data_IF_373442228548
#
_entry.id   IF_373442228548
#
_cell.length_a   1.000
_cell.length_b   1.000
_cell.length_c   1.000
_cell.angle_alpha   90.00
_cell.angle_beta   90.00
_cell.angle_gamma   90.00
#
_symmetry.space_group_name_H-M   'P 1'
#
loop_
_entity.id
_entity.type
_entity.pdbx_description
1 polymer ?
#
# COMPACT_ATOMS: atom_id res chain seq x y z
N UNK A 1 27.62 29.10 -23.84
CA UNK A 1 26.46 28.89 -23.04
C UNK A 1 25.17 27.66 -23.33
N UNK A 2 25.54 26.79 -23.61
CA UNK A 2 24.62 25.48 -24.19
C UNK A 2 24.88 24.42 -23.09
N UNK A 3 26.44 24.36 -22.66
CA UNK A 3 26.79 23.93 -21.79
C UNK A 3 26.45 23.29 -20.37
N UNK A 4 26.22 24.91 -19.98
CA UNK A 4 25.94 25.22 -18.89
C UNK A 4 24.22 24.72 -18.35
N UNK A 5 23.69 24.97 -19.43
CA UNK A 5 21.85 24.53 -19.32
C UNK A 5 21.79 22.58 -19.42
N UNK A 6 22.32 22.47 -20.18
CA UNK A 6 22.49 20.50 -20.37
C UNK A 6 23.02 20.24 -18.81
N UNK A 7 24.14 20.81 -18.28
CA UNK A 7 24.71 20.29 -16.50
C UNK A 7 23.51 20.31 -15.61
N UNK A 8 22.96 21.58 -15.75
CA UNK A 8 21.83 21.89 -14.61
C UNK A 8 20.81 20.66 -15.25
N UNK A 9 20.47 20.35 -16.06
CA UNK A 9 19.54 19.58 -16.32
C UNK A 9 19.68 17.35 -15.75
N UNK A 10 20.73 17.51 -16.41
CA UNK A 10 21.25 16.15 -16.12
C UNK A 10 21.96 16.09 -14.50
N UNK A 11 22.41 17.12 -14.02
CA UNK A 11 22.41 17.14 -12.15
C UNK A 11 20.67 17.23 -11.42
N UNK A 12 19.50 17.95 -12.29
CA UNK A 12 18.59 17.65 -11.69
C UNK A 12 17.57 16.69 -12.03
N UNK A 13 17.88 15.64 -13.37
CA UNK A 13 17.42 14.20 -13.28
C UNK A 13 18.16 13.24 -12.44
N UNK A 14 19.37 13.61 -12.35
CA UNK A 14 20.06 12.66 -11.25
C UNK A 14 19.94 12.72 -9.55
N UNK A 15 19.34 14.01 -9.21
CA UNK A 15 18.69 14.32 -7.71
C UNK A 15 16.96 13.26 -8.15
N UNK A 16 16.27 13.41 -8.82
CA UNK A 16 15.10 12.54 -9.12
C UNK A 16 15.31 11.14 -8.37
N UNK A 17 16.23 10.38 -9.61
CA UNK A 17 16.56 9.18 -9.96
C UNK A 17 17.24 8.65 -8.88
N UNK A 18 18.21 9.36 -7.55
CA UNK A 18 18.89 9.18 -6.54
C UNK A 18 17.88 9.27 -5.82
N UNK A 19 16.48 9.77 -5.78
CA UNK A 19 15.15 9.50 -4.41
C UNK A 19 14.45 8.72 -4.69
N UNK A 20 14.82 7.59 -5.79
CA UNK A 20 14.04 6.77 -6.79
C UNK A 20 12.53 6.90 -6.97
N UNK A 21 12.60 8.23 -7.66
CA UNK A 21 11.73 8.25 -8.69
C UNK A 21 11.09 7.90 -9.84
N UNK A 22 12.22 7.17 -10.27
CA UNK A 22 11.88 5.86 -11.07
C UNK A 22 12.37 7.14 -12.88
N UNK A 23 12.62 6.06 -13.70
CA UNK A 23 13.18 6.67 -15.08
C UNK A 23 12.14 7.53 -15.93
N UNK A 24 11.09 6.51 -15.60
CA UNK A 24 10.20 6.81 -16.34
C UNK A 24 9.19 8.15 -15.92
N UNK A 25 8.99 8.54 -14.43
CA UNK A 25 8.57 9.43 -14.15
C UNK A 25 9.40 10.85 -13.73
N UNK A 26 10.77 10.59 -13.66
CA UNK A 26 11.93 11.49 -13.76
C UNK A 26 11.65 12.16 -15.06
N UNK A 27 11.36 11.62 -16.16
CA UNK A 27 11.97 12.18 -17.89
C UNK A 27 10.42 12.80 -17.60
N UNK A 28 9.24 12.79 -17.95
CA UNK A 28 8.19 12.97 -17.67
C UNK A 28 8.12 14.42 -16.93
N UNK A 29 9.15 14.69 -15.55
CA UNK A 29 8.98 16.12 -14.88
C UNK A 29 9.98 16.55 -15.28
N UNK A 30 11.30 16.01 -15.94
CA UNK A 30 11.94 16.93 -16.21
C UNK A 30 11.64 17.68 -18.06
N UNK A 31 11.16 16.93 -18.52
CA UNK A 31 10.45 17.64 -20.00
C UNK A 31 8.89 18.44 -19.75
N UNK A 32 8.41 18.45 -18.70
CA UNK A 32 6.81 18.91 -18.68
C UNK A 32 7.74 20.08 -18.24
N UNK A 33 8.38 20.17 -17.19
CA UNK A 33 9.27 21.58 -16.53
C UNK A 33 9.56 22.32 -17.78
N UNK A 34 10.47 21.30 -18.52
CA UNK A 34 10.98 22.07 -19.77
C UNK A 34 10.35 22.97 -20.95
N UNK A 35 9.43 22.07 -21.08
CA UNK A 35 8.20 22.54 -21.51
C UNK A 35 7.45 24.19 -21.06
N UNK A 36 6.90 23.83 -19.52
CA UNK A 36 6.29 24.91 -18.89
C UNK A 36 7.09 26.14 -18.53
N UNK A 37 8.20 26.06 -18.45
CA UNK A 37 9.56 26.80 -18.38
C UNK A 37 10.42 27.29 -19.10
N UNK A 38 10.17 28.70 -19.42
CA UNK A 38 11.15 29.20 -20.47
C UNK A 38 12.53 29.13 -19.82
N UNK A 39 13.70 29.12 -20.68
CA UNK A 39 15.34 29.08 -20.01
C UNK A 39 15.57 29.82 -18.94
N UNK A 40 14.83 31.24 -18.90
CA UNK A 40 15.10 32.23 -17.69
C UNK A 40 14.50 31.63 -16.64
N UNK A 41 13.18 31.31 -16.28
CA UNK A 41 12.20 31.03 -15.30
C UNK A 41 12.76 29.44 -14.84
N UNK A 42 13.17 28.30 -15.35
CA UNK A 42 14.14 27.02 -14.99
C UNK A 42 15.43 27.64 -14.48
N UNK A 43 15.66 28.92 -14.37
CA UNK A 43 17.46 29.00 -13.43
C UNK A 43 16.86 30.18 -12.27
N UNK A 44 15.76 30.29 -11.80
CA UNK A 44 15.12 30.82 -10.95
C UNK A 44 14.56 29.91 -9.91
N UNK A 45 15.39 29.89 -8.73
CA UNK A 45 14.94 28.95 -8.31
C UNK A 45 13.49 28.59 -7.12
N UNK A 46 12.67 29.79 -7.23
CA UNK A 46 11.14 29.96 -6.43
C UNK A 46 10.39 29.18 -7.49
N UNK A 47 10.61 30.09 -8.89
CA UNK A 47 9.31 29.45 -9.87
C UNK A 47 9.84 27.83 -10.60
N UNK A 48 11.00 27.76 -10.55
CA UNK A 48 11.46 25.90 -10.41
C UNK A 48 10.67 25.06 -9.16
N UNK A 49 10.48 25.43 -8.04
CA UNK A 49 10.13 24.85 -6.98
C UNK A 49 8.77 24.51 -7.00
N UNK A 50 8.23 25.63 -7.73
CA UNK A 50 6.92 25.83 -7.60
C UNK A 50 6.19 25.10 -8.35
N UNK A 51 6.81 25.30 -10.08
CA UNK A 51 6.29 24.47 -11.25
C UNK A 51 6.67 22.74 -10.20
N UNK A 52 7.78 22.29 -10.14
CA UNK A 52 8.17 21.44 -9.66
C UNK A 52 7.06 20.29 -8.90
N UNK A 53 6.47 21.02 -7.57
CA UNK A 53 5.72 20.26 -6.85
C UNK A 53 5.02 20.56 -7.66
N UNK A 54 4.18 21.27 -8.43
CA UNK A 54 2.89 20.98 -9.39
C UNK A 54 2.89 19.59 -10.20
N UNK A 55 3.78 19.55 -10.82
CA UNK A 55 4.26 18.21 -11.72
C UNK A 55 4.22 17.04 -10.70
N UNK A 56 4.81 16.89 -9.33
CA UNK A 56 4.65 15.82 -8.62
C UNK A 56 3.39 15.60 -7.98
N UNK A 57 2.53 16.77 -7.56
CA UNK A 57 1.38 16.70 -7.45
C UNK A 57 0.23 16.20 -8.09
N UNK A 58 0.52 16.57 -9.88
CA UNK A 58 0.02 15.87 -10.64
C UNK A 58 -0.12 14.97 -10.90
N UNK A 59 1.28 14.16 -10.79
CA UNK A 59 1.48 12.42 -10.96
C UNK A 59 0.43 12.04 -9.61
N UNK A 60 0.96 12.49 -8.32
CA UNK A 60 0.14 11.83 -7.54
C UNK A 60 -1.57 12.10 -6.99
N UNK A 61 -2.13 12.98 -7.71
CA UNK A 61 -3.86 12.93 -7.72
C UNK A 61 -4.30 11.67 -8.83
N UNK A 62 -3.78 10.84 -9.28
CA UNK A 62 -3.96 10.13 -10.38
C UNK A 62 -4.30 8.85 -9.48
N UNK A 63 -3.61 8.87 -8.46
CA UNK A 63 -3.36 7.42 -7.29
C UNK A 63 -4.16 7.53 -5.79
N UNK A 64 -4.68 9.68 -6.01
CA UNK A 64 -5.00 10.06 -4.78
C UNK A 64 -6.23 9.58 -4.67
N UNK A 65 -6.70 8.14 -4.59
CA UNK A 65 -8.36 7.93 -4.42
C UNK A 65 -8.35 7.20 -2.84
N UNK A 66 -8.94 7.49 -1.83
CA UNK A 66 -9.29 6.74 -0.58
C UNK A 66 -9.50 5.56 -0.47
N UNK A 67 -9.52 4.93 0.62
CA UNK A 67 -10.51 3.66 0.79
C UNK A 67 -11.47 4.23 1.62
N UNK A 68 -12.82 3.41 1.03
CA UNK A 68 -14.53 3.98 1.67
C UNK A 68 -14.85 2.45 1.82
N UNK A 69 -14.82 2.32 3.35
CA UNK A 69 -15.99 1.42 3.61
C UNK A 69 -17.09 1.66 3.28
N UNK A 70 -17.92 0.85 2.63
CA UNK A 70 -19.55 0.82 2.29
C UNK A 70 -20.22 -0.17 2.90
N UNK A 71 -20.91 0.51 4.05
CA UNK A 71 -21.49 0.35 5.14
C UNK A 71 -22.70 -0.33 4.45
N UNK A 72 -23.31 -0.35 3.64
CA UNK A 72 -24.46 -1.60 2.71
C UNK A 72 -24.21 -3.22 2.78
N UNK A 73 -23.08 -3.43 3.06
CA UNK A 73 -22.53 -4.50 2.60
C UNK A 73 -21.56 -5.35 3.51
N UNK A 74 -22.23 -5.94 4.48
CA UNK A 74 -21.20 -6.59 5.88
C UNK A 74 -20.61 -7.62 5.62
N UNK A 75 -19.88 -8.36 6.07
CA UNK A 75 -18.28 -7.66 6.22
C UNK A 75 -17.68 -6.42 5.10
N UNK A 76 -17.27 -5.68 4.95
CA UNK A 76 -16.43 -4.93 4.29
C UNK A 76 -14.80 -5.76 4.34
N UNK A 77 -14.59 -6.56 3.25
CA UNK A 77 -13.55 -7.50 3.10
C UNK A 77 -12.30 -6.72 3.17
N UNK A 78 -10.99 -6.67 3.65
CA UNK A 78 -10.02 -6.08 3.04
C UNK A 78 -8.87 -7.44 2.95
N UNK A 79 -8.83 -7.84 1.89
CA UNK A 79 -7.43 -8.81 2.37
C UNK A 79 -6.00 -8.17 2.38
N UNK A 80 -5.31 -8.23 2.64
CA UNK A 80 -3.75 -7.73 3.12
C UNK A 80 -2.91 -8.59 2.32
N UNK A 81 -2.15 -7.95 1.56
CA UNK A 81 -1.10 -9.33 0.65
C UNK A 81 0.30 -8.65 0.77
N UNK A 82 1.41 -9.32 0.24
CA UNK A 82 2.55 -8.49 0.57
C UNK A 82 3.65 -9.71 0.93
N UNK A 83 4.83 -9.44 0.75
CA UNK A 83 5.98 -9.99 1.03
C UNK A 83 6.41 -10.50 2.66
N UNK A 84 6.47 -11.09 3.30
CA UNK A 84 7.04 -10.65 4.69
C UNK A 84 8.43 -9.60 5.13
N UNK A 85 7.95 -9.23 6.19
CA UNK A 85 8.68 -8.35 6.88
C UNK A 85 8.52 -6.38 6.44
N UNK A 86 7.61 -6.49 5.50
CA UNK A 86 7.40 -5.37 5.04
C UNK A 86 6.17 -4.57 5.77
N UNK A 87 5.38 -4.96 7.25
CA UNK A 87 5.10 -4.77 8.02
C UNK A 87 3.31 -5.07 7.93
N UNK A 88 3.31 -6.16 7.10
CA UNK A 88 1.62 -6.43 6.64
C UNK A 88 0.77 -6.54 8.22
N UNK A 89 1.48 -7.29 8.77
CA UNK A 89 0.44 -7.51 10.34
C UNK A 89 0.65 -6.06 11.35
N UNK A 90 1.85 -5.67 11.26
CA UNK A 90 2.08 -4.43 11.90
C UNK A 90 0.79 -3.67 11.47
N UNK A 91 0.73 -3.44 10.41
CA UNK A 91 -0.42 -2.57 9.29
C UNK A 91 -1.92 -2.94 9.67
N UNK A 92 -2.13 -4.56 10.06
CA UNK A 92 -3.58 -4.95 9.99
C UNK A 92 -4.08 -4.09 11.38
N UNK A 93 -3.00 -4.30 12.43
CA UNK A 93 -3.30 -3.53 13.95
C UNK A 93 -3.61 -2.06 13.50
N UNK A 94 -2.76 -1.28 12.69
CA UNK A 94 -3.27 0.04 12.78
C UNK A 94 -4.23 0.59 11.78
N UNK A 95 -4.56 -0.43 11.38
CA UNK A 95 -5.94 -0.17 10.15
C UNK A 95 -7.21 -0.29 11.14
N UNK A 96 -6.61 -1.72 12.08
CA UNK A 96 -8.20 -1.94 12.71
C UNK A 96 -8.44 -0.79 13.60
N UNK A 97 -7.48 -0.25 14.43
CA UNK A 97 -7.10 0.62 15.51
C UNK A 97 -8.32 1.87 14.76
N UNK A 98 -7.23 2.21 13.37
CA UNK A 98 -8.05 3.81 12.47
C UNK A 98 -9.85 3.64 12.47
N UNK A 99 -10.01 1.93 12.34
CA UNK A 99 -11.67 1.71 11.71
C UNK A 99 -12.24 2.02 13.17
N UNK A 100 -11.77 1.48 14.48
CA UNK A 100 -12.85 1.49 15.29
C UNK A 100 -12.38 3.10 16.02
N UNK A 101 -11.96 3.41 15.60
CA UNK A 101 -11.83 5.15 16.06
C UNK A 101 -12.94 5.97 15.13
N UNK A 102 -13.31 5.56 14.22
CA UNK A 102 -14.12 5.85 13.25
C UNK A 102 -15.77 5.23 13.91
N UNK A 103 -15.71 4.58 14.80
CA UNK A 103 -17.12 4.45 15.09
C UNK A 103 -17.32 2.84 14.28
N UNK A 104 -16.32 2.21 13.64
CA UNK A 104 -16.79 0.81 12.90
C UNK A 104 -16.35 -0.61 14.15
N UNK A 105 -17.34 -1.48 13.65
CA UNK A 105 -17.09 -2.96 14.51
C UNK A 105 -15.90 -3.70 13.38
N UNK A 106 -14.92 -4.29 13.65
CA UNK A 106 -13.55 -5.29 13.53
C UNK A 106 -13.44 -6.16 13.39
N UNK A 107 -13.19 -6.88 12.59
CA UNK A 107 -13.10 -9.07 12.87
C UNK A 107 -11.18 -9.06 12.51
N UNK A 108 -10.31 -9.53 12.97
CA UNK A 108 -9.15 -9.94 12.57
C UNK A 108 -9.09 -11.50 11.74
N UNK A 109 -8.80 -11.67 10.55
CA UNK A 109 -8.51 -13.55 10.52
C UNK A 109 -6.85 -13.47 10.19
N UNK A 110 -6.66 -14.48 11.07
CA UNK A 110 -4.92 -14.97 10.87
C UNK A 110 -4.85 -15.71 9.83
N UNK A 111 -4.46 -15.51 8.67
CA UNK A 111 -4.34 -16.28 7.62
C UNK A 111 -2.82 -16.23 7.19
N UNK A 112 -1.71 -15.74 8.07
CA UNK A 112 -0.88 -16.33 7.65
C UNK A 112 0.01 -17.87 8.24
N UNK A 113 -0.91 -18.65 8.41
CA UNK A 113 -1.00 -19.65 9.20
C UNK A 113 0.84 -20.69 9.50
N UNK A 114 1.18 -20.30 8.67
CA UNK A 114 2.37 -21.18 8.66
C UNK A 114 3.88 -20.46 9.68
N UNK A 115 3.40 -18.90 10.27
CA UNK A 115 4.01 -18.51 10.39
C UNK A 115 3.35 -18.01 12.18
N UNK A 116 3.82 -18.72 13.21
CA UNK A 116 2.82 -18.90 14.40
C UNK A 116 3.16 -17.42 15.47
N UNK A 117 4.36 -16.83 15.10
CA UNK A 117 4.77 -15.39 15.63
C UNK A 117 3.82 -14.60 15.16
N UNK A 118 3.48 -14.41 13.93
CA UNK A 118 2.36 -13.69 13.12
C UNK A 118 0.60 -13.56 13.61
N UNK A 119 0.52 -15.15 13.71
CA UNK A 119 -0.51 -15.47 14.50
C UNK A 119 -0.94 -14.98 15.96
N UNK A 120 0.28 -15.17 16.68
CA UNK A 120 -0.15 -15.13 18.00
C UNK A 120 0.14 -13.08 18.26
N UNK A 121 0.85 -12.45 17.33
CA UNK A 121 0.80 -11.03 17.15
C UNK A 121 -0.55 -10.55 17.08
N UNK A 122 -1.17 -10.88 15.75
CA UNK A 122 -2.46 -10.40 15.93
C UNK A 122 -3.34 -10.87 16.97
N UNK A 123 -3.20 -12.31 17.52
CA UNK A 123 -4.17 -12.46 19.04
C UNK A 123 -4.17 -11.51 19.90
N UNK A 124 -2.57 -11.03 20.30
CA UNK A 124 -2.35 -10.30 21.41
C UNK A 124 -2.57 -9.12 21.22
N UNK A 125 -2.66 -8.40 19.66
CA UNK A 125 -2.91 -7.38 19.55
C UNK A 125 -4.64 -7.12 19.45
N UNK A 126 -5.29 -8.29 19.34
CA UNK A 126 -6.82 -8.33 19.80
C UNK A 126 -7.15 -8.08 20.77
N UNK A 127 -6.56 -9.10 22.12
CA UNK A 127 -6.73 -9.14 23.23
C UNK A 127 -6.85 -7.36 23.58
N UNK A 128 -5.80 -7.11 23.54
CA UNK A 128 -5.44 -5.42 23.75
C UNK A 128 -6.51 -4.30 23.72
N UNK A 129 -6.73 -4.82 22.22
CA UNK A 129 -7.82 -3.64 21.86
C UNK A 129 -9.31 -4.17 22.04
N UNK A 130 -9.78 -5.04 22.31
CA UNK A 130 -11.03 -5.87 22.34
C UNK A 130 -11.92 -6.04 20.89
N UNK A 131 -10.46 -6.65 19.73
CA UNK A 131 -11.03 -7.10 18.31
C UNK A 131 -11.00 -8.43 18.18
N UNK A 132 -11.86 -9.26 17.69
CA UNK A 132 -11.99 -10.36 17.55
C UNK A 132 -11.41 -10.67 16.51
N UNK A 133 -10.13 -11.92 16.44
CA UNK A 133 -9.51 -12.52 15.74
C UNK A 133 -9.54 -13.75 15.91
N UNK A 134 -10.09 -14.22 14.49
CA UNK A 134 -10.30 -15.65 14.24
C UNK A 134 -9.05 -16.20 13.69
N UNK A 135 -8.19 -17.15 14.14
CA UNK A 135 -7.49 -18.07 13.85
C UNK A 135 -7.46 -19.97 13.75
N UNK A 136 -6.72 -20.56 13.73
CA UNK A 136 -6.82 -22.13 13.34
C UNK A 136 -5.42 -23.00 13.61
N UNK A 137 -5.41 -23.55 13.58
CA UNK A 137 -3.90 -24.45 13.83
C UNK A 137 -3.02 -24.10 13.20
N UNK A 138 -1.76 -24.12 13.42
CA UNK A 138 -0.37 -23.95 12.41
C UNK A 138 -0.29 -24.72 11.56
N UNK A 139 -0.13 -24.20 10.59
CA UNK A 139 -0.20 -24.96 8.81
C UNK A 139 -2.04 -25.28 8.65
N UNK A 140 -2.78 -24.45 8.96
CA UNK A 140 -4.21 -24.70 8.61
C UNK A 140 -4.14 -24.21 7.05
N UNK A 141 -5.33 -24.22 6.55
CA UNK A 141 -5.37 -23.73 5.04
C UNK A 141 -5.79 -22.68 5.24
N UNK A 142 -4.90 -21.49 4.62
CA UNK A 142 -5.21 -20.21 4.89
C UNK A 142 -6.39 -19.47 4.41
N UNK A 143 -7.44 -20.25 3.25
CA UNK A 143 -8.62 -20.37 3.00
C UNK A 143 -9.74 -20.45 3.42
N UNK A 144 -9.73 -21.35 4.67
CA UNK A 144 -10.12 -21.61 5.64
C UNK A 144 -10.79 -21.20 6.70
N UNK A 145 -9.37 -20.35 7.15
CA UNK A 145 -9.04 -19.24 7.94
C UNK A 145 -10.05 -18.36 7.61
N UNK A 146 -9.79 -17.56 6.49
CA UNK A 146 -10.61 -16.37 6.03
C UNK A 146 -11.86 -16.78 5.83
N UNK A 147 -12.35 -17.66 5.13
CA UNK A 147 -13.60 -18.22 5.24
C UNK A 147 -14.37 -18.31 6.61
N UNK A 148 -13.84 -18.79 7.19
CA UNK A 148 -14.40 -19.51 9.40
C UNK A 148 -14.58 -17.63 9.42
N UNK A 149 -13.97 -16.56 9.05
CA UNK A 149 -13.55 -15.23 10.16
C UNK A 149 -14.66 -14.71 9.29
N UNK A 150 -14.98 -14.84 7.74
CA UNK A 150 -16.08 -14.34 6.87
C UNK A 150 -17.58 -14.61 7.34
N UNK A 151 -17.44 -16.10 7.54
CA UNK A 151 -19.17 -16.38 7.91
C UNK A 151 -19.15 -15.88 9.91
N UNK A 152 -18.59 -15.66 10.33
CA UNK A 152 -18.19 -15.45 11.59
C UNK A 152 -18.63 -13.44 11.66
N UNK A 153 -17.68 -13.33 10.86
CA UNK A 153 -17.97 -11.65 11.06
C UNK A 153 -19.33 -11.16 10.43
N UNK A 154 -19.65 -12.37 8.71
CA UNK A 154 -21.50 -11.85 8.78
C UNK A 154 -22.21 -12.27 10.07
N UNK A 155 -22.14 -13.17 10.53
CA UNK A 155 -22.92 -13.73 11.33
C UNK A 155 -23.42 -12.57 12.55
N UNK A 156 -22.18 -11.90 12.55
CA UNK A 156 -22.15 -11.01 13.73
C UNK A 156 -22.34 -9.13 13.35
N UNK A 157 -22.95 -9.28 12.22
CA UNK A 157 -23.06 -7.84 11.37
C UNK A 157 -22.01 -7.22 11.31
N UNK A 158 -20.48 -7.56 11.50
CA UNK A 158 -19.00 -6.49 11.40
C UNK A 158 -18.93 -5.63 10.21
N UNK A 159 -18.79 -4.58 11.13
CA UNK A 159 -18.59 -3.79 9.78
C UNK A 159 -17.37 -4.19 8.58
N UNK A 160 -15.82 -4.07 8.82
CA UNK A 160 -14.96 -4.15 8.84
C UNK A 160 -14.02 -5.95 8.78
N UNK A 161 -13.86 -6.54 7.88
CA UNK A 161 -12.61 -7.81 8.05
C UNK A 161 -11.80 -7.28 7.23
N UNK A 162 -10.63 -7.79 7.98
CA UNK A 162 -9.20 -7.67 7.68
C UNK A 162 -8.61 -8.83 7.76
N UNK A 163 -7.86 -9.46 6.60
CA UNK A 163 -7.56 -10.64 6.82
C UNK A 163 -5.99 -10.75 6.26
N UNK A 164 -4.92 -10.98 7.30
CA UNK A 164 -3.81 -11.74 6.81
C UNK A 164 -3.35 -12.95 6.12
N UNK A 165 -2.10 -12.51 5.20
CA UNK A 165 -1.87 -13.87 4.38
C UNK A 165 -0.62 -13.75 4.60
N UNK A 166 -0.04 -15.17 3.94
CA UNK A 166 1.11 -15.73 3.99
C UNK A 166 1.95 -14.49 2.94
N UNK A 167 3.02 -14.65 3.03
CA UNK A 167 4.62 -13.31 2.46
C UNK A 167 5.70 -13.93 2.14
N UNK A 168 5.78 -15.56 1.76
CA UNK A 168 6.54 -15.96 1.47
C UNK A 168 6.81 -16.41 -0.04
N UNK A 169 7.88 -15.20 -0.66
CA UNK A 169 8.19 -14.98 -1.64
C UNK A 169 9.24 -15.98 -2.59
N UNK A 170 9.80 -16.85 -2.14
CA UNK A 170 11.19 -17.57 -2.02
C UNK A 170 10.56 -18.97 -2.98
N UNK A 171 8.91 -19.33 -2.62
CA UNK A 171 7.83 -19.93 -3.00
C UNK A 171 6.67 -19.16 -3.34
N UNK A 172 7.01 -18.63 -4.64
CA UNK A 172 6.35 -17.29 -5.30
C UNK A 172 5.17 -18.42 -5.99
N UNK A 173 5.37 -19.47 -6.37
CA UNK A 173 4.54 -20.15 -7.15
C UNK A 173 2.91 -20.54 -6.10
N UNK A 174 3.51 -20.89 -5.11
CA UNK A 174 2.79 -21.57 -3.96
C UNK A 174 2.39 -20.61 -3.36
N UNK A 175 2.48 -19.29 -3.23
CA UNK A 175 1.78 -18.01 -2.68
C UNK A 175 1.48 -17.79 -3.45
N UNK A 176 1.36 -17.50 -4.53
CA UNK A 176 0.14 -16.70 -5.50
C UNK A 176 -0.93 -17.54 -5.30
N UNK A 177 -0.65 -19.06 -5.95
CA UNK A 177 -1.55 -19.95 -5.90
C UNK A 177 -2.64 -20.16 -4.41
N UNK A 178 -2.04 -19.79 -3.08
CA UNK A 178 -2.78 -19.86 -1.93
C UNK A 178 -3.72 -18.28 -2.34
N UNK A 179 -3.25 -17.78 -2.97
CA UNK A 179 -3.87 -16.54 -2.83
C UNK A 179 -5.09 -16.29 -3.89
N UNK A 180 -4.75 -16.96 -5.04
CA UNK A 180 -5.87 -16.73 -6.01
C UNK A 180 -7.36 -17.87 -5.53
N UNK A 181 -6.46 -18.89 -4.40
CA UNK A 181 -7.49 -19.78 -3.62
C UNK A 181 -8.30 -19.24 -2.83
N UNK A 182 -7.93 -18.41 -1.51
CA UNK A 182 -8.37 -17.32 -0.62
C UNK A 182 -9.74 -16.56 -1.42
N UNK A 183 -9.53 -15.90 -2.75
CA UNK A 183 -10.20 -14.72 -3.72
C UNK A 183 -11.30 -15.54 -4.27
N UNK A 184 -11.07 -16.60 -4.61
CA UNK A 184 -11.67 -17.84 -5.19
C UNK A 184 -12.91 -18.38 -4.56
N UNK A 185 -12.19 -18.63 -3.07
CA UNK A 185 -13.51 -19.21 -2.21
C UNK A 185 -14.18 -17.90 -1.36
N UNK A 186 -13.68 -16.70 -1.28
CA UNK A 186 -14.47 -15.41 -1.24
C UNK A 186 -15.56 -15.26 -2.11
N UNK A 187 -15.37 -15.34 -3.23
CA UNK A 187 -16.20 -15.05 -4.65
C UNK A 187 -17.31 -16.03 -4.34
N UNK A 188 -17.36 -17.40 -4.24
CA UNK A 188 -18.31 -18.25 -4.24
C UNK A 188 -19.30 -18.10 -3.11
N UNK A 189 -18.96 -16.77 -1.87
CA UNK A 189 -19.85 -16.17 -0.69
C UNK A 189 -20.45 -15.39 -1.62
N UNK A 190 -19.67 -14.56 -2.31
CA UNK A 190 -20.81 -13.08 -2.92
C UNK A 190 -19.06 -12.60 -3.76
N UNK A 191 -19.65 -12.20 -4.94
CA UNK A 191 -19.28 -11.79 -6.40
C UNK A 191 -18.27 -10.82 -6.05
N UNK A 192 -18.81 -9.75 -4.81
CA UNK A 192 -17.86 -8.80 -4.98
C UNK A 192 -16.80 -9.04 -4.10
N UNK A 193 -16.10 -10.19 -3.45
CA UNK A 193 -15.37 -10.47 -2.28
C UNK A 193 -14.07 -10.99 -2.93
N UNK A 194 -13.25 -10.23 -2.13
CA UNK A 194 -12.94 -9.27 -0.99
C UNK A 194 -13.39 -7.96 -1.98
N UNK A 195 -13.65 -6.79 -1.10
CA UNK A 195 -13.70 -5.80 -1.44
C UNK A 195 -12.74 -4.55 -2.24
N UNK A 196 -11.45 -5.11 -1.48
CA UNK A 196 -9.75 -4.37 -1.58
C UNK A 196 -9.19 -5.73 -1.25
N UNK A 197 -7.70 -5.88 -2.09
CA UNK A 197 -7.11 -6.54 -1.82
C UNK A 197 -5.94 -5.40 -2.11
N UNK A 198 -5.42 -5.13 -0.50
CA UNK A 198 -4.90 -4.14 -0.16
C UNK A 198 -3.11 -4.87 -0.03
N UNK A 199 -2.16 -4.53 -1.49
CA UNK A 199 -0.61 -4.80 -0.80
C UNK A 199 0.07 -3.57 -0.33
N UNK A 200 0.87 -4.40 0.91
CA UNK A 200 1.75 -3.69 1.60
C UNK A 200 3.13 -3.54 1.06
N UNK A 201 3.69 -2.50 0.83
CA UNK A 201 4.77 -2.86 0.44
C UNK A 201 5.84 -1.91 1.74
N UNK A 202 7.13 -2.16 1.37
CA UNK A 202 8.12 -1.64 2.25
C UNK A 202 9.07 -0.47 1.33
N UNK A 203 8.75 0.71 2.15
CA UNK A 203 9.44 2.04 0.86
C UNK A 203 10.95 2.28 1.15
N UNK A 204 11.84 1.57 2.14
CA UNK A 204 13.12 1.16 1.78
C UNK A 204 13.59 0.21 1.17
N UNK A 205 12.71 -0.19 0.30
CA UNK A 205 13.26 -0.79 -0.80
C UNK A 205 13.30 -0.57 -2.08
N UNK A 206 12.94 0.73 -2.89
CA UNK A 206 13.04 1.84 -3.96
C UNK A 206 12.06 0.55 -4.83
N UNK A 207 13.39 0.67 -5.62
CA UNK A 207 12.49 -0.02 -6.89
C UNK A 207 11.95 -1.70 -6.93
N UNK A 208 12.63 -2.31 -5.58
CA UNK A 208 12.37 -3.78 -5.44
C UNK A 208 10.50 -3.70 -5.06
N UNK A 209 10.12 -2.62 -4.28
CA UNK A 209 9.09 -2.45 -4.43
C UNK A 209 7.73 -2.44 -5.26
N UNK A 210 8.38 -1.41 -6.56
CA UNK A 210 7.89 -1.81 -7.83
C UNK A 210 7.61 -3.03 -8.52
N UNK A 211 8.75 -3.71 -7.96
CA UNK A 211 8.78 -5.31 -8.69
C UNK A 211 8.14 -6.14 -8.14
N UNK A 212 7.63 -5.86 -6.57
CA UNK A 212 6.86 -6.65 -5.99
C UNK A 212 5.44 -6.42 -6.40
N UNK A 213 4.91 -5.11 -6.26
CA UNK A 213 3.71 -4.63 -6.69
C UNK A 213 3.21 -5.00 -8.27
N UNK A 214 4.09 -5.00 -9.22
CA UNK A 214 4.20 -5.53 -10.67
C UNK A 214 3.81 -7.03 -10.48
N UNK A 215 4.24 -7.64 -9.71
CA UNK A 215 4.21 -9.47 -9.52
C UNK A 215 3.18 -9.92 -9.13
N UNK A 216 2.63 -8.84 -8.07
CA UNK A 216 1.26 -9.56 -7.20
C UNK A 216 0.01 -8.83 -8.05
N UNK A 217 0.06 -7.95 -8.76
CA UNK A 217 -0.70 -7.54 -9.74
C UNK A 217 -1.35 -8.54 -10.44
N UNK A 218 -0.13 -8.82 -11.30
CA UNK A 218 -0.59 -9.97 -12.02
C UNK A 218 -1.50 -11.18 -12.05
N UNK A 219 -1.26 -11.34 -10.47
CA UNK A 219 -1.76 -12.87 -10.07
C UNK A 219 -3.37 -12.53 -9.52
N UNK A 220 -3.31 -11.33 -8.90
CA UNK A 220 -4.35 -11.00 -7.80
C UNK A 220 -5.29 -10.49 -8.01
N UNK A 221 -4.86 -9.47 -9.39
CA UNK A 221 -5.91 -7.89 -9.30
C UNK A 221 -5.82 -7.34 -8.14
N UNK A 222 -4.89 -6.09 -8.03
CA UNK A 222 -4.96 -5.15 -6.36
C UNK A 222 -5.65 -4.05 -7.12
N UNK A 223 -6.43 -3.68 -5.75
CA UNK A 223 -7.22 -2.69 -5.90
C UNK A 223 -6.48 -1.35 -4.94
N UNK A 224 -5.54 -1.30 -4.42
CA UNK A 224 -4.99 -0.55 -3.21
C UNK A 224 -3.64 -1.10 -2.91
N UNK A 225 -2.41 -0.19 -2.75
CA UNK A 225 -1.30 -0.19 -2.12
C UNK A 225 -1.14 0.74 -0.79
N UNK A 226 -0.79 0.51 0.22
CA UNK A 226 -0.45 0.84 1.23
C UNK A 226 1.39 0.61 1.59
N UNK A 227 1.86 1.84 1.76
CA UNK A 227 3.31 1.94 1.71
C UNK A 227 4.09 2.41 2.95
N UNK A 228 4.60 1.85 3.23
CA UNK A 228 5.31 1.54 4.88
C UNK A 228 6.67 2.02 5.31
N UNK A 229 7.26 2.52 6.52
CA UNK A 229 8.29 2.89 6.15
C UNK A 229 8.77 4.40 5.66
N UNK A 230 7.77 5.04 5.39
CA UNK A 230 8.46 6.05 5.05
C UNK A 230 8.95 7.27 5.57
N UNK A 231 9.51 7.22 6.95
CA UNK A 231 10.06 7.79 7.53
C UNK A 231 11.36 6.92 8.13
N UNK A 232 11.98 5.86 7.57
CA UNK A 232 13.23 5.37 7.81
C UNK A 232 13.51 5.60 6.44
N UNK A 233 13.45 6.01 5.35
CA UNK A 233 13.85 6.51 3.68
C UNK A 233 14.16 7.73 3.54
N UNK A 234 15.53 7.68 3.03
CA UNK A 234 15.38 8.97 1.79
C UNK A 234 14.60 8.52 0.37
N UNK A 235 14.55 7.47 0.53
CA UNK A 235 14.06 6.78 -1.13
C UNK A 235 12.26 7.50 -1.05
N UNK A 236 11.61 8.16 -0.88
CA UNK A 236 10.36 8.61 -1.27
C UNK A 236 9.69 8.63 -2.22
N UNK A 237 10.26 8.80 -3.11
CA UNK A 237 10.33 9.35 -4.65
C UNK A 237 9.96 7.74 -5.28
N UNK A 238 9.87 6.87 -4.81
CA UNK A 238 8.57 5.37 -5.07
C UNK A 238 7.53 5.33 -5.38
N UNK A 239 7.03 6.15 -4.34
CA UNK A 239 5.37 6.89 -4.75
C UNK A 239 5.34 7.32 -6.05
N UNK A 240 6.31 7.80 -5.90
CA UNK A 240 5.66 8.39 -7.96
C UNK A 240 6.26 7.40 -8.84
N UNK A 241 7.26 6.40 -8.76
CA UNK A 241 7.60 5.49 -9.48
C UNK A 241 6.33 4.39 -9.71
N UNK A 242 5.98 4.05 -8.56
CA UNK A 242 4.63 3.02 -8.20
C UNK A 242 2.93 4.02 -8.80
N UNK A 243 2.65 5.64 -8.99
CA UNK A 243 2.02 5.61 -9.72
C UNK A 243 2.03 6.33 -10.86
N UNK A 244 3.29 6.05 -11.37
CA UNK A 244 3.68 6.51 -12.28
C UNK A 244 3.33 4.68 -13.71
N UNK A 245 3.61 3.90 -12.66
CA UNK A 245 3.93 2.60 -13.52
C UNK A 245 2.85 1.98 -13.21
N UNK A 246 1.89 1.68 -12.30
CA UNK A 246 1.00 1.32 -11.90
C UNK A 246 -0.72 1.45 -12.01
N UNK A 247 -0.61 3.11 -11.57
CA UNK A 247 -1.67 3.81 -11.68
C UNK A 247 -2.81 2.81 -10.30
N UNK A 248 -2.50 2.36 -9.61
CA UNK A 248 -3.13 1.71 -8.47
C UNK A 248 -3.12 3.04 -7.21
N UNK A 249 -4.52 3.11 -6.73
CA UNK A 249 -4.57 3.93 -5.91
C UNK A 249 -3.44 3.10 -4.66
N UNK A 250 -2.91 4.62 -4.07
CA UNK A 250 -1.91 4.15 -2.45
C UNK A 250 -2.95 4.62 -1.90
N UNK A 251 -3.62 4.05 -0.73
CA UNK A 251 -4.41 4.35 -0.03
C UNK A 251 -4.22 4.57 1.32
N UNK A 252 -2.99 4.22 2.19
CA UNK A 252 -2.23 4.52 3.19
C UNK A 252 -0.82 4.49 3.14
N UNK A 253 0.19 5.44 3.56
CA UNK A 253 1.23 5.12 4.32
C UNK A 253 1.58 5.59 5.72
N UNK A 254 2.50 5.01 5.78
CA UNK A 254 3.18 4.65 7.25
C UNK A 254 4.45 5.58 7.39
N UNK A 255 4.40 6.16 8.06
CA UNK A 255 4.94 7.12 8.63
C UNK A 255 6.28 7.36 9.85
N UNK A 256 6.06 6.18 10.55
CA UNK A 256 6.63 5.77 11.78
C UNK A 256 6.08 4.36 12.24
N UNK A 257 6.35 3.95 13.99
CA UNK A 257 5.87 2.70 14.30
C UNK A 257 4.60 2.75 15.27
N UNK A 258 4.47 4.38 16.04
CA UNK A 258 3.30 4.07 16.09
C UNK A 258 1.97 3.81 15.81
N UNK A 259 0.91 3.30 16.75
CA UNK A 259 -0.33 2.77 16.28
C UNK A 259 -0.95 3.97 15.32
N UNK A 260 -0.90 5.36 15.20
CA UNK A 260 -1.59 6.05 14.77
C UNK A 260 -0.49 6.68 13.36
N UNK A 261 0.50 6.24 13.33
CA UNK A 261 1.28 6.61 11.94
C UNK A 261 1.41 6.01 10.97
N UNK A 262 -0.11 5.00 10.43
CA UNK A 262 -0.48 4.82 9.35
C UNK A 262 -1.87 5.64 8.93
N UNK A 263 -1.44 6.51 8.02
CA UNK A 263 -2.34 7.51 7.56
C UNK A 263 -3.14 7.24 6.30
N UNK A 264 -4.19 7.76 5.72
CA UNK A 264 -4.90 7.73 4.30
C UNK A 264 -3.54 9.02 3.68
N UNK A 265 -3.49 8.44 2.03
CA UNK A 265 -2.71 9.02 1.26
C UNK A 265 -3.81 10.45 0.76
N UNK A 266 -2.68 11.30 1.22
CA UNK A 266 -2.81 12.29 0.44
C UNK A 266 -1.91 12.93 -0.50
N UNK A 267 -2.22 13.36 -1.90
CA UNK A 267 -1.21 13.80 -2.97
C UNK A 267 -0.59 15.34 -2.20
N UNK A 268 -1.04 16.08 -2.10
CA UNK A 268 -0.89 17.46 -1.80
C UNK A 268 -0.37 17.11 -0.36
N UNK A 269 -0.54 16.44 0.43
CA UNK A 269 0.32 16.45 1.89
C UNK A 269 1.53 15.86 1.67
N UNK A 270 1.34 15.13 0.68
CA UNK A 270 3.25 14.38 0.78
C UNK A 270 4.11 15.00 0.04
N UNK A 271 3.20 15.69 -1.10
CA UNK A 271 4.60 16.50 -1.97
C UNK A 271 5.09 17.54 -1.00
N UNK A 272 4.16 18.34 0.21
CA UNK A 272 4.58 19.56 1.21
C UNK A 272 5.35 19.13 2.33
N UNK A 273 5.66 17.39 2.51
CA UNK A 273 6.13 17.03 3.38
C UNK A 273 7.96 17.16 3.08
#
# INVERSE_FOLDING_TARGET
>A
LSSSSAASDVYKRQQLLSADVGIDATDQIVNNLKQQLGRKQLAEPEQFMTALRQELTNILKAVDTPLVIQSEAKPFVILMVGVNGVGKTTSIGKLAKLYQSQGMSVMLAAGDTFRAAAVEQLQVWGERNSVPVVAQASGADSASVIFDAYQSAKAKNVDVLIADTAGRLHTKDNLMNELEKIVRVLKKQDERLPDEILLVLDATTGQNALSQAESFDKTTTLSGIALTKLDGTAKGGVVFALAKRLSLPIRFIGVGEKIDDLRPFKAEDFVDA
#
